data_IF_069578213042
#
_entry.id   IF_069578213042
#
_cell.length_a   1.000
_cell.length_b   1.000
_cell.length_c   1.000
_cell.angle_alpha   90.00
_cell.angle_beta   90.00
_cell.angle_gamma   90.00
#
_symmetry.space_group_name_H-M   'P 1'
#
loop_
_entity.id
_entity.type
_entity.pdbx_description
1 polymer ?
#
# COMPACT_ATOMS: atom_id res chain seq x y z
N UNK A 1 -10.32 -11.65 -24.24
CA UNK A 1 -11.32 -11.47 -23.26
C UNK A 1 -10.87 -10.81 -22.29
N UNK A 2 -12.01 -9.74 -21.56
CA UNK A 2 -11.28 -8.80 -20.26
C UNK A 2 -11.78 -9.83 -19.19
N UNK A 3 -10.91 -9.75 -18.07
CA UNK A 3 -11.33 -10.20 -16.89
C UNK A 3 -12.42 -9.41 -16.47
N UNK A 4 -13.24 -10.65 -16.10
CA UNK A 4 -14.74 -10.12 -15.37
C UNK A 4 -14.39 -10.32 -13.67
N UNK A 5 -13.82 -8.82 -13.51
CA UNK A 5 -13.56 -8.76 -11.65
C UNK A 5 -14.96 -9.53 -10.89
N UNK A 6 -15.78 -10.12 -11.13
CA UNK A 6 -17.03 -10.22 -10.35
C UNK A 6 -16.86 -11.64 -9.51
N UNK A 7 -15.44 -12.55 -9.75
CA UNK A 7 -15.97 -13.80 -9.05
C UNK A 7 -14.78 -13.84 -8.02
N UNK A 8 -14.04 -12.68 -7.80
CA UNK A 8 -13.00 -12.86 -6.21
C UNK A 8 -14.15 -12.93 -4.73
N UNK A 9 -15.17 -12.46 -4.97
CA UNK A 9 -15.97 -12.27 -3.60
C UNK A 9 -16.38 -13.07 -2.90
N UNK A 10 -16.53 -14.23 -2.93
CA UNK A 10 -17.99 -15.30 -2.54
C UNK A 10 -17.48 -15.88 -1.13
N UNK A 11 -16.11 -15.59 -0.69
CA UNK A 11 -15.86 -15.69 0.88
C UNK A 11 -14.83 -15.28 1.26
N UNK A 12 -14.61 -14.06 2.30
CA UNK A 12 -13.97 -13.42 2.36
C UNK A 12 -11.94 -14.01 2.27
N UNK A 13 -11.34 -13.81 1.61
CA UNK A 13 -10.00 -14.50 1.67
C UNK A 13 -9.75 -14.22 2.74
N UNK A 14 -8.16 -15.43 2.79
CA UNK A 14 -7.46 -15.00 4.29
C UNK A 14 -6.41 -13.59 4.17
N UNK A 15 -6.87 -13.21 2.88
CA UNK A 15 -5.81 -11.81 2.73
C UNK A 15 -6.68 -10.71 3.55
N UNK A 16 -8.03 -10.91 3.19
CA UNK A 16 -8.89 -10.04 3.35
C UNK A 16 -9.04 -9.78 5.37
N UNK A 17 -9.26 -11.04 5.49
CA UNK A 17 -8.95 -11.28 7.15
C UNK A 17 -7.82 -10.68 7.86
N UNK A 18 -6.69 -11.24 7.02
CA UNK A 18 -5.73 -10.49 7.63
C UNK A 18 -5.09 -9.11 7.24
N UNK A 19 -5.65 -8.10 6.54
CA UNK A 19 -5.59 -6.88 6.44
C UNK A 19 -6.45 -6.61 7.40
N UNK A 20 -7.78 -7.30 7.94
CA UNK A 20 -8.53 -5.96 8.69
C UNK A 20 -8.66 -6.45 10.28
N UNK A 21 -7.45 -7.72 10.59
CA UNK A 21 -6.51 -8.20 11.78
C UNK A 21 -5.75 -7.30 12.16
N UNK A 22 -4.95 -6.80 11.22
CA UNK A 22 -4.05 -6.01 11.46
C UNK A 22 -4.25 -4.60 11.48
N UNK A 23 -5.56 -3.98 10.55
CA UNK A 23 -6.17 -3.14 11.37
C UNK A 23 -6.78 -2.68 12.57
N UNK A 24 -7.08 -3.69 13.14
CA UNK A 24 -7.94 -3.98 14.31
C UNK A 24 -7.11 -3.78 14.90
N UNK A 25 -5.71 -4.35 15.39
CA UNK A 25 -4.86 -4.66 16.46
C UNK A 25 -4.19 -3.34 16.28
N UNK A 26 -3.51 -2.54 15.10
CA UNK A 26 -2.93 -1.31 15.07
C UNK A 26 -4.16 -0.21 15.99
N UNK A 27 -5.22 -0.59 15.67
CA UNK A 27 -6.63 0.56 16.23
C UNK A 27 -6.30 0.04 17.92
N UNK A 28 -6.57 -0.87 18.05
CA UNK A 28 -6.22 -1.85 19.88
C UNK A 28 -4.80 -1.07 20.25
N UNK A 29 -3.64 -1.60 19.37
CA UNK A 29 -2.74 -0.89 19.93
C UNK A 29 -2.45 0.84 19.88
N UNK A 30 -3.17 1.42 19.13
CA UNK A 30 -3.30 3.10 19.30
C UNK A 30 -3.94 3.44 20.70
N UNK A 31 -5.01 2.63 20.97
CA UNK A 31 -6.41 3.04 21.66
C UNK A 31 -5.09 2.44 23.42
N UNK A 32 -4.80 1.60 23.51
CA UNK A 32 -4.02 1.32 24.95
C UNK A 32 -2.52 2.02 25.31
N UNK A 33 -1.70 2.66 23.61
CA UNK A 33 -1.22 3.48 24.07
C UNK A 33 -1.61 4.58 24.53
N UNK A 34 -2.93 5.14 24.17
CA UNK A 34 -3.52 6.34 24.70
C UNK A 34 -4.51 6.39 26.01
N UNK A 35 -4.64 5.17 26.45
CA UNK A 35 -5.26 4.94 27.71
C UNK A 35 -5.16 3.85 28.78
N UNK A 36 -4.32 3.42 28.12
CA UNK A 36 -3.80 2.20 29.36
C UNK A 36 -4.36 1.74 30.53
N UNK A 37 -5.56 1.52 30.12
CA UNK A 37 -6.78 0.18 30.71
C UNK A 37 -6.38 -1.10 30.66
N UNK A 38 -7.19 -1.90 31.47
CA UNK A 38 -7.05 -3.21 31.73
C UNK A 38 -7.82 -3.85 30.25
N UNK A 39 -8.81 -2.88 29.94
CA UNK A 39 -9.83 -3.40 28.79
C UNK A 39 -9.32 -2.92 27.19
N UNK A 40 -8.13 -1.92 27.55
CA UNK A 40 -7.40 -2.01 26.38
C UNK A 40 -6.08 -2.72 26.28
N UNK A 41 -5.44 -2.91 26.94
CA UNK A 41 -4.75 -4.04 26.80
C UNK A 41 -5.50 -5.84 27.02
N UNK A 42 -6.83 -6.01 27.08
CA UNK A 42 -7.70 -7.44 27.20
C UNK A 42 -7.97 -7.32 25.35
N UNK A 43 -8.11 -6.09 24.52
CA UNK A 43 -8.82 -5.80 23.32
C UNK A 43 -7.08 -6.04 22.66
N UNK A 44 -5.79 -5.06 22.79
CA UNK A 44 -5.11 -5.45 22.09
C UNK A 44 -4.28 -6.92 22.22
N UNK A 45 -4.32 -7.50 23.17
CA UNK A 45 -4.21 -8.65 23.16
C UNK A 45 -4.64 -9.81 22.77
N UNK A 46 -6.26 -9.48 22.02
CA UNK A 46 -6.53 -10.81 21.75
C UNK A 46 -6.74 -10.53 19.94
N UNK A 47 -6.85 -8.72 19.71
CA UNK A 47 -5.92 -8.21 18.37
C UNK A 47 -4.75 -9.24 17.66
N UNK A 48 -4.20 -8.91 18.90
CA UNK A 48 -2.39 -9.82 18.60
C UNK A 48 -2.21 -11.25 18.34
N UNK A 49 -2.91 -11.79 18.93
CA UNK A 49 -3.50 -13.19 19.07
C UNK A 49 -3.97 -13.39 17.76
N UNK A 50 -4.97 -12.59 17.17
CA UNK A 50 -6.16 -13.33 16.04
C UNK A 50 -4.70 -13.06 14.66
N UNK A 51 -3.72 -11.81 14.46
CA UNK A 51 -2.44 -11.34 13.68
C UNK A 51 -1.61 -12.70 13.72
N UNK A 52 -1.44 -13.57 15.08
CA UNK A 52 -0.28 -14.54 15.52
C UNK A 52 -1.09 -15.66 14.56
N UNK A 53 -2.10 -16.23 14.41
CA UNK A 53 -2.98 -17.19 14.06
C UNK A 53 -2.93 -16.99 12.48
N UNK A 54 -3.63 -15.73 11.86
CA UNK A 54 -3.15 -15.56 10.64
C UNK A 54 -2.24 -15.60 9.73
N UNK A 55 -1.03 -15.23 10.82
CA UNK A 55 0.45 -15.44 10.33
C UNK A 55 0.94 -16.91 10.08
N UNK A 56 0.64 -17.60 10.94
CA UNK A 56 0.68 -18.87 11.08
C UNK A 56 -0.02 -19.81 9.30
N UNK A 57 -1.19 -19.69 9.42
CA UNK A 57 -1.80 -19.88 8.21
C UNK A 57 -0.91 -19.40 7.07
N UNK A 58 -0.59 -17.99 6.32
CA UNK A 58 -0.23 -17.39 5.94
C UNK A 58 1.25 -17.38 5.29
N UNK A 59 1.99 -17.82 6.11
CA UNK A 59 3.49 -18.52 6.07
C UNK A 59 4.02 -20.17 6.08
N UNK A 60 2.52 -20.90 5.21
CA UNK A 60 2.90 -21.99 4.61
C UNK A 60 3.33 -21.43 3.33
N UNK A 61 4.40 -22.40 2.29
CA UNK A 61 5.07 -21.92 1.00
C UNK A 61 3.55 -21.79 0.00
N UNK A 62 3.97 -20.93 -1.09
CA UNK A 62 2.66 -20.46 -1.79
C UNK A 62 3.51 -19.63 -2.96
N UNK A 63 2.80 -20.27 -4.20
CA UNK A 63 3.62 -19.68 -5.14
C UNK A 63 3.40 -18.70 -5.94
N UNK A 64 1.93 -18.13 -5.41
CA UNK A 64 1.33 -17.00 -5.94
C UNK A 64 2.03 -15.69 -5.26
N UNK A 65 2.49 -15.93 -4.22
CA UNK A 65 3.37 -14.70 -3.13
C UNK A 65 4.63 -14.25 -4.16
N UNK A 66 5.28 -14.75 -4.97
CA UNK A 66 6.50 -14.11 -5.70
C UNK A 66 5.55 -13.35 -6.63
N UNK A 67 4.69 -13.88 -7.19
CA UNK A 67 3.31 -13.18 -8.46
C UNK A 67 2.95 -12.14 -7.79
N UNK A 68 2.77 -11.93 -6.64
CA UNK A 68 2.37 -10.88 -6.12
C UNK A 68 3.62 -10.07 -5.89
N UNK A 69 4.74 -10.32 -5.61
CA UNK A 69 6.17 -9.64 -5.56
C UNK A 69 6.21 -8.38 -7.04
N UNK A 70 6.35 -9.69 -8.10
CA UNK A 70 6.62 -8.73 -9.43
C UNK A 70 5.47 -8.29 -10.17
N UNK A 71 3.98 -8.24 -9.10
CA UNK A 71 3.05 -7.08 -9.51
C UNK A 71 3.36 -5.80 -8.93
N UNK A 72 3.65 -6.01 -7.73
CA UNK A 72 4.55 -4.54 -7.16
C UNK A 72 5.52 -3.97 -7.43
N UNK A 73 6.20 -4.84 -7.75
CA UNK A 73 7.80 -4.26 -8.77
C UNK A 73 7.39 -3.81 -9.71
N UNK A 74 6.39 -4.04 -10.75
CA UNK A 74 5.53 -3.65 -11.83
C UNK A 74 4.79 -2.11 -11.72
N UNK A 75 4.15 -1.83 -10.43
CA UNK A 75 3.81 -0.71 -10.33
C UNK A 75 4.38 -0.03 -10.06
N UNK A 76 5.18 -0.02 -8.95
CA UNK A 76 6.50 1.40 -8.86
C UNK A 76 7.43 1.37 -9.97
N UNK A 77 7.78 0.48 -10.79
CA UNK A 77 8.61 0.73 -12.08
C UNK A 77 7.61 1.26 -13.18
N UNK A 78 6.47 1.05 -13.47
CA UNK A 78 5.75 2.07 -14.17
C UNK A 78 5.39 3.54 -13.68
N UNK A 79 5.04 3.42 -12.27
CA UNK A 79 4.38 5.10 -11.15
C UNK A 79 5.92 5.89 -11.57
N UNK A 80 6.93 5.30 -11.32
CA UNK A 80 8.36 5.97 -11.31
C UNK A 80 8.44 6.19 -13.15
N UNK A 81 8.50 5.83 -13.89
CA UNK A 81 8.23 6.10 -15.51
C UNK A 81 7.21 6.96 -15.89
N UNK A 82 6.25 6.65 -15.22
CA UNK A 82 5.16 7.82 -15.26
C UNK A 82 5.53 9.30 -14.98
N UNK A 83 6.29 9.27 -13.58
CA UNK A 83 6.66 10.11 -13.04
C UNK A 83 7.43 11.28 -13.90
N UNK A 84 8.73 10.42 -14.03
CA UNK A 84 9.74 10.65 -14.94
C UNK A 84 9.05 11.46 -16.40
N UNK A 85 8.32 10.91 -17.05
CA UNK A 85 7.57 11.25 -18.35
C UNK A 85 6.55 12.55 -18.26
N UNK A 86 6.31 13.00 -16.87
CA UNK A 86 5.83 13.85 -16.72
C UNK A 86 6.58 15.52 -16.58
N UNK A 87 7.61 14.88 -15.73
CA UNK A 87 8.82 15.71 -15.82
C UNK A 87 9.04 16.04 -17.11
N UNK A 88 9.44 15.27 -17.89
CA UNK A 88 9.98 15.84 -19.56
C UNK A 88 9.18 16.42 -20.31
N UNK A 89 7.77 17.30 -19.67
CA UNK A 89 6.87 17.92 -20.11
C UNK A 89 7.10 19.12 -19.26
N UNK A 90 8.15 19.53 -18.82
CA UNK A 90 7.43 20.69 -17.36
C UNK A 90 6.54 20.14 -16.63
N UNK A 91 5.50 19.27 -16.47
CA UNK A 91 4.58 19.56 -15.47
C UNK A 91 5.10 18.28 -14.52
N UNK A 92 3.58 18.45 -13.51
CA UNK A 92 4.06 17.48 -12.23
C UNK A 92 2.69 16.49 -11.96
N UNK A 93 3.16 15.44 -11.16
CA UNK A 93 1.69 14.96 -10.78
C UNK A 93 0.83 15.54 -9.82
N UNK A 94 -0.79 15.68 -10.27
CA UNK A 94 -1.53 16.21 -9.56
C UNK A 94 -1.37 15.21 -8.12
N UNK A 95 -1.59 15.79 -7.29
CA UNK A 95 -1.51 15.34 -5.93
C UNK A 95 -3.70 15.29 -5.33
N UNK A 96 -4.44 16.17 -6.02
CA UNK A 96 -5.63 15.89 -5.77
C UNK A 96 -6.73 15.71 -6.81
N UNK A 97 -7.18 15.55 -7.79
CA UNK A 97 -7.57 15.19 -9.11
C UNK A 97 -8.83 15.60 -8.62
N UNK A 98 -9.32 16.91 -8.42
CA UNK A 98 -10.30 17.62 -8.33
C UNK A 98 -11.20 17.21 -7.05
N UNK A 99 -9.94 16.27 -5.54
CA UNK A 99 -11.06 15.70 -4.77
C UNK A 99 -10.82 16.75 -3.53
N UNK A 100 -11.55 16.59 -2.68
CA UNK A 100 -11.69 17.23 -1.48
C UNK A 100 -10.88 16.18 -0.05
N UNK A 101 -10.06 15.19 -0.99
CA UNK A 101 -9.56 13.99 0.17
C UNK A 101 -8.07 14.17 0.22
N UNK A 102 -7.68 14.22 1.31
CA UNK A 102 -6.40 14.40 2.03
C UNK A 102 -5.28 13.49 0.45
N UNK A 103 -4.72 13.43 -0.11
CA UNK A 103 -3.80 13.26 -1.52
C UNK A 103 -4.35 11.97 -2.08
N UNK A 104 -5.22 12.35 -3.09
CA UNK A 104 -5.80 11.36 -3.98
C UNK A 104 -4.83 10.09 -4.48
N UNK A 105 -3.60 10.82 -5.14
CA UNK A 105 -2.83 10.03 -5.34
C UNK A 105 -2.19 9.33 -4.44
N UNK A 106 -2.07 9.07 -3.34
CA UNK A 106 -1.69 8.22 -2.07
C UNK A 106 -2.90 6.88 -2.05
N UNK A 107 -3.89 7.59 -2.67
CA UNK A 107 -5.06 6.63 -2.03
C UNK A 107 -5.21 5.61 -3.58
N UNK A 108 -4.56 6.01 -4.67
CA UNK A 108 -4.83 5.44 -5.98
C UNK A 108 -3.46 4.48 -5.94
N UNK A 109 -2.81 4.77 -5.16
CA UNK A 109 -1.38 3.95 -4.90
C UNK A 109 -1.34 2.84 -4.18
N UNK A 110 -2.19 3.15 -3.21
CA UNK A 110 -2.19 2.09 -2.14
C UNK A 110 -3.48 0.84 -2.17
N UNK A 111 -4.30 1.53 -3.56
CA UNK A 111 -5.37 1.19 -3.62
C UNK A 111 -4.63 -0.32 -5.06
N UNK A 112 -3.98 0.39 -5.88
CA UNK A 112 -3.50 -0.59 -6.67
C UNK A 112 -2.56 -1.42 -6.03
N UNK A 113 -1.55 -1.56 -4.76
CA UNK A 113 -1.31 -2.68 -4.24
C UNK A 113 -2.39 -3.30 -3.73
N UNK A 114 -3.49 -2.53 -3.28
CA UNK A 114 -4.48 -3.48 -2.30
C UNK A 114 -5.00 -4.58 -3.38
N UNK A 115 -5.67 -4.14 -4.83
CA UNK A 115 -5.85 -5.06 -5.87
C UNK A 115 -4.93 -6.12 -5.72
N UNK A 116 -3.37 -5.66 -6.30
CA UNK A 116 -2.27 -6.39 -6.39
C UNK A 116 -2.66 -8.13 -5.76
N UNK A 117 -2.70 -7.46 -3.83
CA UNK A 117 -2.33 -8.53 -2.86
C UNK A 117 -3.69 -9.29 -3.07
N UNK A 118 -4.93 -9.08 -3.12
CA UNK A 118 -6.26 -9.52 -3.24
C UNK A 118 -6.38 -10.26 -4.70
N UNK A 119 -5.89 -9.95 -5.35
CA UNK A 119 -5.74 -10.76 -6.92
C UNK A 119 -4.89 -12.11 -6.68
N UNK A 120 -4.09 -12.21 -5.66
CA UNK A 120 -2.68 -13.03 -5.87
C UNK A 120 -1.86 -12.93 -6.97
N UNK A 121 -1.54 -11.43 -7.07
CA UNK A 121 -0.42 -11.14 -8.33
C UNK A 121 -1.38 -11.01 -9.13
N UNK A 122 -2.36 -11.61 -9.97
CA UNK A 122 -2.88 -11.54 -11.24
C UNK A 122 -3.28 -10.21 -11.75
N UNK A 123 -3.49 -9.20 -10.97
CA UNK A 123 -3.99 -7.94 -11.45
C UNK A 123 -2.85 -7.01 -10.93
N UNK A 124 -2.65 -5.93 -12.24
CA UNK A 124 -1.57 -4.92 -11.44
C UNK A 124 -2.19 -3.57 -12.39
N UNK A 125 -3.06 -2.82 -11.79
CA UNK A 125 -3.88 -1.92 -12.27
C UNK A 125 -2.90 -1.08 -12.57
N UNK A 126 -3.06 0.26 -13.66
CA UNK A 126 -2.76 0.78 -13.97
C UNK A 126 -2.83 2.29 -12.82
N UNK A 127 -1.85 2.64 -12.33
CA UNK A 127 -2.25 4.26 -11.44
C UNK A 127 -2.45 4.99 -12.94
N UNK A 128 -3.26 5.39 -12.38
CA UNK A 128 -3.50 7.21 -13.29
C UNK A 128 -2.96 8.06 -12.90
N UNK A 129 -2.31 9.01 -13.44
CA UNK A 129 -1.65 10.55 -13.03
C UNK A 129 -2.17 11.32 -14.23
N UNK A 130 -2.97 12.38 -12.98
CA UNK A 130 -3.19 13.54 -13.78
C UNK A 130 -2.20 14.50 -13.72
N UNK A 131 -2.06 15.16 -14.33
CA UNK A 131 -0.92 16.46 -14.64
C UNK A 131 -1.53 17.84 -13.99
N UNK A 132 -0.39 18.35 -13.56
CA UNK A 132 -0.80 19.80 -13.17
C UNK A 132 0.98 20.66 -13.02
N UNK A 133 0.22 22.19 -13.28
CA UNK A 133 1.02 22.57 -13.45
C UNK A 133 2.24 23.27 -12.22
N UNK A 134 1.44 22.68 -11.42
CA UNK A 134 1.75 23.13 -9.49
C UNK A 134 2.85 22.41 -9.33
N UNK A 135 4.19 22.56 -9.16
CA UNK A 135 5.28 21.98 -8.61
C UNK A 135 4.86 21.97 -7.04
N UNK A 136 5.23 20.51 -6.70
CA UNK A 136 5.36 19.76 -5.52
C UNK A 136 6.32 19.34 -5.21
N UNK A 137 6.96 18.21 -4.06
CA UNK A 137 8.14 17.92 -3.81
C UNK A 137 7.63 16.01 -4.01
N UNK A 138 7.47 15.73 -5.15
CA UNK A 138 6.68 14.87 -5.17
C UNK A 138 8.65 13.64 -5.00
N UNK A 139 9.52 14.05 -5.20
CA UNK A 139 11.01 12.96 -4.83
C UNK A 139 10.48 12.72 -3.73
N UNK A 140 9.87 12.24 -3.21
CA UNK A 140 9.52 11.30 -1.89
C UNK A 140 9.04 10.10 -2.41
N UNK A 141 8.13 10.83 -3.64
CA UNK A 141 7.37 9.32 -4.30
C UNK A 141 8.32 8.46 -4.72
N UNK A 142 8.93 9.28 -5.46
CA UNK A 142 10.23 9.08 -6.74
C UNK A 142 10.81 8.37 -5.53
N UNK A 143 11.63 8.55 -4.30
CA UNK A 143 12.44 7.89 -3.58
C UNK A 143 11.40 6.46 -3.18
N UNK A 144 10.24 6.40 -2.65
CA UNK A 144 9.58 5.35 -2.34
C UNK A 144 9.45 4.33 -3.35
N UNK A 145 9.55 5.04 -4.59
CA UNK A 145 9.60 3.41 -5.49
C UNK A 145 10.46 3.08 -6.32
N UNK A 146 11.90 3.79 -5.70
CA UNK A 146 13.28 3.10 -6.25
C UNK A 146 13.31 2.50 -5.03
N UNK A 147 13.28 2.63 -3.81
CA UNK A 147 13.18 1.56 -2.66
C UNK A 147 12.90 0.39 -2.62
N UNK A 148 11.51 0.40 -2.95
CA UNK A 148 10.62 -1.08 -2.99
C UNK A 148 11.19 -1.96 -4.53
N UNK A 149 11.92 -0.72 -5.29
CA UNK A 149 11.98 -1.16 -6.45
C UNK A 149 13.45 -2.25 -6.24
N UNK A 150 14.19 -1.39 -5.23
CA UNK A 150 15.71 -2.20 -4.93
C UNK A 150 15.70 -2.96 -3.98
N UNK A 151 14.10 -3.25 -3.18
CA UNK A 151 14.10 -4.48 -1.92
C UNK A 151 13.54 -5.69 -2.77
N UNK A 152 12.49 -5.58 -3.76
CA UNK A 152 12.12 -6.20 -4.35
C UNK A 152 12.69 -7.21 -5.36
N UNK A 153 13.69 -6.59 -5.95
CA UNK A 153 14.36 -7.10 -7.04
C UNK A 153 15.11 -8.21 -7.13
N UNK A 154 16.04 -8.16 -5.42
CA UNK A 154 17.01 -9.73 -5.37
C UNK A 154 15.49 -10.39 -4.67
N UNK A 155 14.96 -9.71 -4.12
CA UNK A 155 13.83 -10.77 -2.60
C UNK A 155 13.08 -11.53 -3.91
N UNK A 156 13.15 -12.92 -3.37
CA UNK A 156 11.99 -13.74 -3.31
C UNK A 156 10.81 -14.19 -2.28
N UNK A 157 9.45 -14.00 -2.71
CA UNK A 157 8.51 -14.36 -1.97
C UNK A 157 8.02 -15.48 -1.54
N UNK A 158 7.89 -16.20 -0.21
CA UNK A 158 8.15 -17.41 -0.46
C UNK A 158 6.53 -18.06 0.52
N UNK A 159 6.06 -16.75 0.79
CA UNK A 159 4.54 -17.25 1.70
C UNK A 159 3.80 -15.69 1.50
N UNK A 160 2.49 -16.15 1.61
CA UNK A 160 1.63 -14.57 1.56
C UNK A 160 1.56 -13.67 2.60
N UNK A 161 2.37 -14.51 4.31
CA UNK A 161 2.75 -12.94 4.79
C UNK A 161 4.32 -12.41 4.25
N UNK A 162 5.36 -13.28 3.72
CA UNK A 162 6.24 -12.16 3.01
C UNK A 162 5.45 -11.11 2.44
N UNK A 163 4.14 -10.95 1.28
CA UNK A 163 3.79 -10.20 0.62
C UNK A 163 2.54 -9.12 1.50
N UNK A 164 2.36 -9.88 2.72
CA UNK A 164 1.43 -8.82 3.02
C UNK A 164 2.47 -8.05 4.10
N UNK A 165 3.65 -8.35 4.91
CA UNK A 165 4.33 -7.57 5.50
C UNK A 165 4.87 -6.64 4.52
N UNK A 166 5.02 -6.73 3.41
CA UNK A 166 5.92 -5.86 2.37
C UNK A 166 4.53 -4.70 2.04
N UNK A 167 3.54 -5.15 1.41
CA UNK A 167 2.35 -4.11 1.45
C UNK A 167 1.86 -3.34 2.66
N UNK A 168 1.79 -3.54 4.35
CA UNK A 168 2.07 -3.24 5.36
C UNK A 168 3.32 -2.28 5.41
N UNK A 169 4.55 -2.76 5.21
CA UNK A 169 5.52 -1.59 5.32
C UNK A 169 5.30 -0.41 4.52
N UNK A 170 4.99 -0.84 2.92
CA UNK A 170 4.78 0.15 1.88
C UNK A 170 3.89 1.11 2.10
N UNK A 171 2.72 0.72 2.68
CA UNK A 171 1.68 1.57 3.20
C UNK A 171 1.89 2.48 3.88
N UNK A 172 3.09 2.29 5.23
CA UNK A 172 3.31 3.18 6.61
C UNK A 172 4.57 4.11 5.61
N UNK A 173 5.19 3.04 4.47
CA UNK A 173 6.39 4.19 4.40
C UNK A 173 5.59 5.26 3.32
N UNK A 174 4.86 5.21 2.93
CA UNK A 174 4.09 5.82 1.90
C UNK A 174 3.15 6.99 2.41
N UNK A 175 2.22 6.66 3.73
CA UNK A 175 1.77 7.91 4.62
C UNK A 175 2.59 8.12 5.05
N UNK A 176 3.26 8.35 5.80
CA UNK A 176 4.18 9.12 6.25
C UNK A 176 4.99 9.94 5.18
N UNK A 177 5.36 9.78 3.73
CA UNK A 177 5.91 10.38 2.71
C UNK A 177 4.65 11.73 2.90
N UNK A 178 3.49 11.33 2.20
CA UNK A 178 2.37 12.07 2.16
C UNK A 178 1.75 12.96 3.70
N UNK A 179 2.10 12.73 4.38
CA UNK A 179 1.85 13.07 5.90
C UNK A 179 3.20 14.33 6.04
N UNK A 180 3.96 14.34 6.28
CA UNK A 180 5.13 14.94 5.78
C UNK A 180 4.99 16.05 5.05
N UNK A 181 4.74 15.74 3.41
CA UNK A 181 4.49 16.57 2.66
C UNK A 181 3.30 17.64 2.61
N UNK A 182 2.49 17.17 3.45
CA UNK A 182 1.25 17.91 4.31
C UNK A 182 1.98 19.08 5.09
N UNK A 183 2.73 18.52 6.91
CA UNK A 183 3.40 19.06 7.33
C UNK A 183 4.19 20.26 6.42
N UNK A 184 4.50 19.84 5.91
CA UNK A 184 6.18 21.24 5.32
C UNK A 184 5.41 22.23 4.01
N UNK A 185 4.30 21.83 3.92
CA UNK A 185 3.74 22.79 2.96
C UNK A 185 4.55 22.68 1.59
N UNK A 186 4.73 21.55 1.05
CA UNK A 186 5.78 20.94 0.39
C UNK A 186 4.29 20.70 -1.21
N UNK A 187 2.98 21.32 -0.80
CA UNK A 187 2.05 20.82 -1.73
C UNK A 187 1.40 21.62 -2.97
N UNK A 188 3.16 22.87 -3.38
CA UNK A 188 3.04 23.85 -4.44
C UNK A 188 2.01 24.70 -4.30
N UNK A 189 1.73 25.78 -4.04
CA UNK A 189 0.94 27.05 -3.85
C UNK A 189 0.27 26.93 -4.70
N UNK A 190 -1.00 27.05 -4.40
CA UNK A 190 -2.91 27.46 -4.69
C UNK A 190 -2.67 28.51 -5.30
#
# INVERSE_FOLDING_TARGET
MKPSTKNYYNAPSVLVKSLEAIENFQSAHKLFLKKNTEDSRKSMAQSLQMVKALQNELSIPDESADQIRVAFLKQVTTLEQNIESIHKDGLYPDLYRDSESNFRLLKDILDGFRISLLSNGESYPFIELSTSNNEWKDHGVIAFCRDVKNSLKPTKFNSLWDALQCYEKNKTQLTYTFEILSLTGNLGKQ
#
